data_IF_650652263382
#
_entry.id   IF_650652263382
#
_cell.length_a   1.000
_cell.length_b   1.000
_cell.length_c   1.000
_cell.angle_alpha   90.00
_cell.angle_beta   90.00
_cell.angle_gamma   90.00
#
_symmetry.space_group_name_H-M   'P 1'
#
loop_
_entity.id
_entity.type
_entity.pdbx_description
1 polymer ?
#
# COMPACT_ATOMS: atom_id res chain seq x y z
N UNK A 1 -20.45 22.95 -7.00
CA UNK A 1 -20.32 22.25 -5.49
C UNK A 1 -21.97 22.04 -4.62
N UNK A 2 -22.78 21.13 -5.60
CA UNK A 2 -23.46 20.38 -4.78
C UNK A 2 -23.46 19.92 -3.45
N UNK A 3 -24.60 19.75 -2.73
CA UNK A 3 -24.64 18.75 -1.68
C UNK A 3 -24.37 17.21 -1.75
N UNK A 4 -24.18 16.84 -3.00
CA UNK A 4 -23.84 15.49 -3.21
C UNK A 4 -22.57 15.30 -3.80
N UNK A 5 -21.71 15.93 -4.33
CA UNK A 5 -20.33 16.50 -4.38
C UNK A 5 -19.65 16.42 -3.27
N UNK A 6 -20.56 17.22 -1.95
CA UNK A 6 -19.38 17.85 -0.48
C UNK A 6 -19.93 15.97 -0.17
N UNK A 7 -20.54 15.15 -0.10
CA UNK A 7 -21.28 14.11 0.60
C UNK A 7 -20.06 12.81 -0.03
N UNK A 8 -20.02 13.08 -1.38
CA UNK A 8 -19.13 12.38 -2.11
C UNK A 8 -17.72 12.35 -1.59
N UNK A 9 -17.18 13.81 -1.37
CA UNK A 9 -16.34 14.34 -1.34
C UNK A 9 -15.61 13.82 0.25
N UNK A 10 -16.61 14.07 1.49
CA UNK A 10 -16.57 13.07 2.56
C UNK A 10 -16.30 12.00 2.59
N UNK A 11 -16.99 10.88 1.53
CA UNK A 11 -16.93 9.47 1.84
C UNK A 11 -15.49 8.59 1.28
N UNK A 12 -15.39 9.31 0.01
CA UNK A 12 -13.69 9.57 -0.53
C UNK A 12 -13.06 9.33 0.42
N UNK A 13 -12.74 10.45 1.76
CA UNK A 13 -11.72 10.46 2.44
C UNK A 13 -11.83 9.86 3.79
N UNK A 14 -13.02 9.57 4.19
CA UNK A 14 -13.76 8.47 5.37
C UNK A 14 -12.72 7.25 4.66
N UNK A 15 -13.12 7.08 3.66
CA UNK A 15 -12.45 5.56 2.88
C UNK A 15 -10.83 5.81 2.85
N UNK A 16 -10.48 6.62 2.35
CA UNK A 16 -9.06 7.16 2.46
C UNK A 16 -8.20 7.39 3.73
N UNK A 17 -8.88 7.98 4.97
CA UNK A 17 -8.63 7.38 5.77
C UNK A 17 -8.67 6.31 6.35
N UNK A 18 -9.42 5.43 6.62
CA UNK A 18 -9.53 4.16 7.07
C UNK A 18 -8.49 3.41 6.54
N UNK A 19 -8.10 3.16 5.13
CA UNK A 19 -7.60 2.55 4.54
C UNK A 19 -6.27 2.68 5.22
N UNK A 20 -5.26 4.16 5.25
CA UNK A 20 -4.14 4.94 6.28
C UNK A 20 -4.08 4.27 7.66
N UNK A 21 -5.63 4.26 8.18
CA UNK A 21 -5.44 3.42 9.60
C UNK A 21 -5.40 2.48 9.35
N UNK A 22 -5.53 1.36 8.43
CA UNK A 22 -5.16 -0.36 8.75
C UNK A 22 -4.11 -0.50 8.28
N UNK A 23 -3.70 0.66 6.90
CA UNK A 23 -1.84 0.42 6.87
C UNK A 23 -1.03 0.35 8.41
N UNK A 24 -1.54 1.86 9.02
CA UNK A 24 -0.45 1.73 10.32
C UNK A 24 -0.82 0.88 11.34
N UNK A 25 -1.97 0.10 11.47
CA UNK A 25 -2.06 -0.79 12.62
C UNK A 25 -1.59 -1.86 12.17
N UNK A 26 -1.60 -2.34 10.71
CA UNK A 26 -0.49 -3.57 9.85
C UNK A 26 1.04 -3.01 10.33
N UNK A 27 1.47 -2.26 10.16
CA UNK A 27 2.83 -1.67 10.61
C UNK A 27 3.34 -1.59 11.45
N UNK A 28 2.68 -1.36 12.93
CA UNK A 28 2.80 -1.43 13.70
C UNK A 28 2.77 -2.80 14.44
N UNK A 29 2.06 -3.09 14.15
CA UNK A 29 1.85 -4.59 14.40
C UNK A 29 3.08 -5.53 14.30
N UNK A 30 3.79 -5.49 12.88
CA UNK A 30 4.80 -6.35 12.19
C UNK A 30 6.31 -5.44 13.22
N UNK A 31 6.13 -4.25 13.48
CA UNK A 31 6.84 -3.74 14.17
C UNK A 31 7.10 -4.12 15.33
N UNK A 32 6.27 -4.54 15.99
CA UNK A 32 6.17 -4.84 17.19
C UNK A 32 6.33 -6.36 17.68
N UNK A 33 6.10 -7.27 16.62
CA UNK A 33 6.21 -8.34 16.80
C UNK A 33 7.62 -8.86 15.97
N UNK A 34 8.07 -8.18 15.03
CA UNK A 34 9.82 -7.88 14.79
C UNK A 34 10.70 -7.82 15.86
N UNK A 35 10.21 -6.35 16.45
CA UNK A 35 10.66 -6.04 18.24
C UNK A 35 11.01 -7.11 19.02
N UNK A 36 9.88 -7.92 19.13
CA UNK A 36 9.84 -9.07 20.41
C UNK A 36 10.95 -9.67 19.98
N UNK A 37 11.00 -10.13 18.63
CA UNK A 37 11.73 -11.16 18.21
C UNK A 37 13.69 -10.65 18.38
N UNK A 38 13.68 -9.92 18.10
CA UNK A 38 14.97 -8.81 18.51
C UNK A 38 15.43 -8.68 19.98
N UNK A 39 14.12 -8.60 20.69
CA UNK A 39 14.84 -8.73 22.21
C UNK A 39 14.86 -9.78 22.74
N UNK A 40 14.35 -11.10 22.66
CA UNK A 40 14.44 -12.52 22.77
C UNK A 40 15.26 -13.24 21.94
N UNK A 41 15.43 -13.21 20.56
CA UNK A 41 16.34 -14.10 19.92
C UNK A 41 16.75 -12.97 18.88
N UNK A 42 17.49 -12.43 19.01
CA UNK A 42 18.77 -11.62 18.59
C UNK A 42 19.58 -12.03 17.21
N UNK A 43 19.80 -13.21 17.44
CA UNK A 43 20.46 -13.80 16.14
C UNK A 43 19.50 -14.44 15.05
N UNK A 44 18.13 -14.68 15.41
CA UNK A 44 17.20 -15.35 14.70
C UNK A 44 16.31 -13.88 14.12
N UNK A 45 16.87 -13.12 13.78
CA UNK A 45 15.85 -11.81 13.49
C UNK A 45 15.39 -12.17 11.69
N UNK A 46 14.36 -12.16 11.14
CA UNK A 46 13.84 -12.33 10.00
C UNK A 46 14.63 -11.47 8.64
N UNK A 47 14.58 -12.55 7.66
CA UNK A 47 15.33 -11.48 6.47
C UNK A 47 14.06 -10.70 5.99
N UNK A 48 13.64 -9.68 5.44
CA UNK A 48 13.20 -8.91 4.88
C UNK A 48 11.62 -9.33 4.35
N UNK A 49 12.19 -10.58 3.66
CA UNK A 49 11.02 -11.51 2.88
C UNK A 49 10.16 -12.04 3.79
N UNK A 50 10.82 -12.77 4.79
CA UNK A 50 10.60 -13.52 5.90
C UNK A 50 8.97 -12.40 6.72
N UNK A 51 9.77 -11.31 6.71
CA UNK A 51 9.70 -10.32 8.31
C UNK A 51 7.73 -9.79 7.40
N UNK A 52 8.02 -9.70 5.90
CA UNK A 52 7.20 -8.87 5.12
C UNK A 52 6.80 -9.80 4.04
N UNK A 53 5.82 -11.57 3.76
CA UNK A 53 5.59 -12.19 3.29
C UNK A 53 4.74 -11.62 2.01
N UNK A 54 3.67 -10.88 2.19
CA UNK A 54 3.09 -10.09 0.94
C UNK A 54 3.34 -8.98 0.67
N UNK A 55 4.24 -8.68 1.32
CA UNK A 55 5.20 -7.20 1.05
C UNK A 55 6.09 -7.14 -0.71
N UNK A 56 6.29 -8.54 -0.97
CA UNK A 56 7.54 -8.98 -1.71
C UNK A 56 7.03 -9.78 -3.05
N UNK A 57 5.62 -10.03 -2.84
CA UNK A 57 4.96 -11.38 -3.66
C UNK A 57 5.64 -11.02 -5.15
N UNK A 58 5.53 -10.31 -5.60
CA UNK A 58 5.32 -9.95 -7.00
C UNK A 58 6.17 -9.24 -7.65
N UNK A 59 7.51 -9.58 -8.29
CA UNK A 59 8.53 -8.83 -9.67
C UNK A 59 7.61 -8.21 -10.42
N UNK A 60 6.15 -8.32 -11.06
CA UNK A 60 5.68 -7.91 -12.09
C UNK A 60 5.57 -6.43 -11.56
N UNK A 61 4.97 -6.49 -9.57
CA UNK A 61 4.54 -4.62 -9.28
C UNK A 61 5.85 -4.35 -9.07
N UNK A 62 7.39 -4.60 -9.06
CA UNK A 62 8.42 -3.87 -8.55
C UNK A 62 9.22 -3.86 -9.92
N UNK A 63 8.59 -4.25 -11.27
CA UNK A 63 9.12 -3.90 -12.23
C UNK A 63 9.26 -2.68 -13.43
N UNK A 64 9.70 -1.76 -13.17
CA UNK A 64 9.58 -0.19 -13.55
C UNK A 64 9.48 -0.34 -15.00
N UNK A 65 9.51 -1.32 -15.84
CA UNK A 65 9.16 -1.31 -17.16
C UNK A 65 7.68 -1.63 -17.16
N UNK A 66 6.92 -2.34 -16.23
CA UNK A 66 5.24 -2.85 -16.66
C UNK A 66 4.88 -1.44 -15.95
N UNK A 67 5.11 -0.74 -14.89
CA UNK A 67 4.70 0.37 -14.54
C UNK A 67 4.83 1.66 -15.38
N UNK A 68 5.98 1.50 -16.21
CA UNK A 68 6.00 2.78 -16.81
C UNK A 68 4.85 2.18 -18.09
N UNK A 69 4.97 1.37 -18.62
CA UNK A 69 3.35 0.86 -19.97
C UNK A 69 2.22 0.80 -18.82
N UNK A 70 1.72 0.61 -17.78
CA UNK A 70 0.91 1.00 -17.08
C UNK A 70 0.37 2.40 -17.57
N UNK A 71 1.33 3.28 -16.69
CA UNK A 71 1.14 5.09 -16.99
C UNK A 71 1.00 5.31 -17.99
N UNK A 72 1.40 4.86 -19.45
CA UNK A 72 1.49 5.68 -20.35
C UNK A 72 0.59 4.73 -21.47
N UNK A 73 -0.18 3.39 -20.87
CA UNK A 73 -1.45 3.12 -21.22
C UNK A 73 -2.83 3.82 -20.65
N UNK A 74 -2.75 3.90 -19.18
CA UNK A 74 -3.41 4.77 -18.85
C UNK A 74 -3.84 6.26 -19.26
N UNK A 75 -2.55 7.08 -19.41
CA UNK A 75 -2.61 8.57 -20.30
C UNK A 75 -2.96 8.26 -21.42
N UNK A 76 -2.78 7.48 -21.92
CA UNK A 76 -3.47 7.10 -23.58
C UNK A 76 -4.99 6.91 -23.38
N UNK A 77 -5.85 5.94 -22.57
CA UNK A 77 -7.02 6.06 -22.23
C UNK A 77 -7.81 7.45 -22.02
N UNK A 78 -7.12 8.10 -21.05
CA UNK A 78 -7.78 9.15 -20.71
C UNK A 78 -7.36 10.83 -21.82
N UNK A 79 -6.54 10.38 -22.54
CA UNK A 79 -6.61 11.52 -23.84
C UNK A 79 -7.66 10.98 -24.88
N UNK A 80 -7.90 9.66 -25.27
CA UNK A 80 -8.82 9.46 -26.15
C UNK A 80 -10.39 9.47 -25.74
N UNK A 81 -10.61 9.26 -24.32
CA UNK A 81 -11.97 10.10 -23.85
C UNK A 81 -12.85 10.78 -23.59
N UNK A 82 -11.74 12.00 -24.36
CA UNK A 82 -12.10 13.37 -24.88
C UNK A 82 -12.54 13.19 -26.36
#
# INVERSE_FOLDING_TARGET
MTAEEITLAAYAKQEQNKEFAQMLAWIMYNGAALTGVAVNEPKRFPRLEDAFPSLFERKEQQDWRVMKERVESYARMRKAGK
#
